data_IF_255965290277
#
_entry.id   IF_255965290277
#
_cell.length_a   1.000
_cell.length_b   1.000
_cell.length_c   1.000
_cell.angle_alpha   90.00
_cell.angle_beta   90.00
_cell.angle_gamma   90.00
#
_symmetry.space_group_name_H-M   'P 1'
#
loop_
_entity.id
_entity.type
_entity.pdbx_description
1 polymer ?
#
# COMPACT_ATOMS: atom_id res chain seq x y z
N UNK A 1 6.26 -4.38 -14.72
CA UNK A 1 4.98 -4.89 -15.20
C UNK A 1 4.86 -6.33 -15.43
N UNK A 2 5.71 -7.24 -16.20
CA UNK A 2 5.89 -8.37 -16.36
C UNK A 2 5.82 -9.32 -15.51
N UNK A 3 6.63 -9.11 -14.54
CA UNK A 3 6.79 -9.99 -13.34
C UNK A 3 5.85 -9.58 -12.39
N UNK A 4 4.99 -8.52 -12.12
CA UNK A 4 4.03 -8.51 -11.07
C UNK A 4 2.76 -9.39 -11.91
N UNK A 5 2.78 -9.41 -13.36
CA UNK A 5 1.40 -10.04 -14.12
C UNK A 5 1.77 -11.72 -13.23
N UNK A 6 3.12 -11.94 -13.42
CA UNK A 6 3.56 -13.30 -13.29
C UNK A 6 2.96 -13.91 -11.52
N UNK A 7 3.69 -12.65 -10.57
CA UNK A 7 3.02 -13.06 -9.59
C UNK A 7 1.57 -13.18 -9.18
N UNK A 8 0.64 -12.72 -10.20
CA UNK A 8 -0.96 -12.51 -9.55
C UNK A 8 -1.15 -13.88 -10.71
N UNK A 9 -0.68 -14.20 -11.85
CA UNK A 9 -1.31 -15.27 -12.71
C UNK A 9 -1.64 -16.51 -11.71
N UNK A 10 -1.34 -16.76 -10.59
CA UNK A 10 -1.87 -17.92 -9.82
C UNK A 10 -3.06 -17.23 -8.12
N UNK A 11 -3.50 -16.01 -8.31
CA UNK A 11 -4.33 -15.25 -7.47
C UNK A 11 -6.08 -16.16 -7.35
N UNK A 12 -6.62 -16.55 -6.66
CA UNK A 12 -7.76 -16.96 -6.19
C UNK A 12 -8.22 -15.93 -5.73
N UNK A 13 -7.84 -14.73 -5.11
CA UNK A 13 -8.67 -13.95 -5.03
C UNK A 13 -7.89 -12.73 -4.48
N UNK A 14 -8.47 -11.38 -4.71
CA UNK A 14 -8.04 -10.16 -3.87
C UNK A 14 -8.67 -9.16 -3.15
N UNK A 15 -7.94 -8.60 -1.70
CA UNK A 15 -8.42 -7.89 -1.12
C UNK A 15 -8.83 -6.21 -1.59
N UNK A 16 -10.05 -6.00 -1.67
CA UNK A 16 -10.66 -4.80 -2.32
C UNK A 16 -10.24 -3.82 -1.15
N UNK A 17 -10.60 -2.07 -1.41
CA UNK A 17 -10.26 -1.20 -0.59
C UNK A 17 -11.98 -0.58 -0.23
N UNK A 18 -12.72 -1.66 0.04
CA UNK A 18 -13.87 -1.84 0.96
C UNK A 18 -13.94 -1.61 1.86
N UNK A 19 -14.93 -0.64 2.60
CA UNK A 19 -15.41 -0.85 3.87
C UNK A 19 -16.22 -1.75 3.85
N UNK A 20 -16.18 -2.70 4.91
CA UNK A 20 -16.28 -3.98 5.59
C UNK A 20 -17.25 -4.14 7.11
N UNK A 21 -17.13 -2.90 7.45
CA UNK A 21 -18.05 -2.64 9.24
C UNK A 21 -17.48 -2.04 9.93
N UNK A 22 -18.27 -1.39 10.47
CA UNK A 22 -17.85 -0.08 11.23
C UNK A 22 -17.89 -0.23 12.65
N UNK A 23 -17.27 0.11 13.57
CA UNK A 23 -17.49 -0.40 14.71
C UNK A 23 -18.99 0.24 15.37
N UNK A 24 -19.81 -0.29 16.25
CA UNK A 24 -20.94 -0.05 16.77
C UNK A 24 -21.22 1.19 17.62
N UNK A 25 -20.37 2.13 18.13
CA UNK A 25 -19.56 3.22 18.41
C UNK A 25 -18.82 4.24 17.61
N UNK A 26 -19.07 3.82 16.46
CA UNK A 26 -18.23 4.96 15.05
C UNK A 26 -19.35 5.91 15.12
N UNK A 27 -18.80 7.27 15.52
CA UNK A 27 -19.44 8.35 15.68
C UNK A 27 -20.20 8.64 14.08
N UNK A 28 -19.36 8.57 13.05
CA UNK A 28 -19.52 9.24 11.88
C UNK A 28 -20.10 8.09 11.13
N UNK A 29 -21.29 7.19 11.54
CA UNK A 29 -21.66 6.71 10.73
C UNK A 29 -23.09 6.69 10.09
N UNK A 30 -23.38 6.37 8.92
CA UNK A 30 -24.84 6.51 7.87
C UNK A 30 -24.57 7.37 7.07
N UNK A 31 -25.57 7.82 6.45
CA UNK A 31 -25.68 8.77 5.10
C UNK A 31 -24.93 9.42 4.70
N UNK A 32 -24.94 10.61 5.64
CA UNK A 32 -23.58 11.91 5.95
C UNK A 32 -22.42 11.12 6.39
N UNK A 33 -22.02 9.86 6.74
CA UNK A 33 -20.78 9.17 7.02
C UNK A 33 -20.75 8.35 6.35
N UNK A 34 -19.80 7.50 6.82
CA UNK A 34 -19.51 6.07 6.50
C UNK A 34 -20.25 5.33 6.52
N UNK A 35 -20.30 4.26 5.64
CA UNK A 35 -21.08 3.43 5.27
C UNK A 35 -20.83 1.70 4.91
N UNK A 36 -20.91 0.71 5.50
CA UNK A 36 -20.15 -0.75 4.88
C UNK A 36 -20.96 -0.75 3.09
N UNK A 37 -19.90 -1.40 2.42
CA UNK A 37 -19.81 -1.22 1.33
C UNK A 37 -19.24 0.42 0.06
N UNK A 38 -18.79 1.19 1.38
CA UNK A 38 -18.22 2.57 0.88
C UNK A 38 -16.77 1.64 0.26
N UNK A 39 -16.35 2.25 -0.43
CA UNK A 39 -15.43 2.08 -1.27
C UNK A 39 -14.14 3.12 -1.05
N UNK A 40 -12.93 2.86 -0.82
CA UNK A 40 -11.81 4.39 -0.34
C UNK A 40 -11.28 4.17 -1.07
N UNK A 41 -11.44 5.42 -2.20
CA UNK A 41 -10.67 6.35 -2.92
C UNK A 41 -9.50 6.83 -2.53
N UNK A 42 -9.50 7.73 -1.49
CA UNK A 42 -8.59 8.03 -1.40
C UNK A 42 -8.45 8.89 0.01
N UNK A 43 -6.73 8.79 0.68
CA UNK A 43 -6.88 9.56 2.27
C UNK A 43 -5.50 10.46 1.40
N UNK A 44 -5.78 11.23 2.29
CA UNK A 44 -4.96 12.73 2.61
C UNK A 44 -4.47 12.84 1.16
N UNK A 45 -5.44 13.24 0.41
CA UNK A 45 -5.29 13.43 -1.24
C UNK A 45 -4.52 12.57 -1.96
N UNK A 46 -3.78 11.29 -1.46
CA UNK A 46 -3.49 10.07 -2.13
C UNK A 46 -4.15 9.01 -2.67
N UNK A 47 -4.03 8.51 -3.57
CA UNK A 47 -5.18 7.78 -4.28
C UNK A 47 -4.82 6.16 -3.95
N UNK A 48 -6.15 5.64 -3.27
CA UNK A 48 -6.19 4.26 -3.39
C UNK A 48 -6.20 3.45 -3.97
N UNK A 49 -5.59 2.31 -4.23
CA UNK A 49 -5.77 1.45 -5.19
C UNK A 49 -5.75 -0.39 -4.49
N UNK A 50 -4.10 -0.04 -3.90
CA UNK A 50 -4.73 -1.59 -2.78
C UNK A 50 -5.02 -1.64 -1.66
N UNK A 51 -5.45 -2.29 -1.06
CA UNK A 51 -5.49 -2.40 0.73
C UNK A 51 -4.15 -2.03 1.54
N UNK A 52 -3.01 -2.55 0.92
CA UNK A 52 -1.77 -2.02 1.72
C UNK A 52 -1.29 -0.75 1.51
N UNK A 53 -1.79 0.45 0.34
CA UNK A 53 -2.39 1.59 0.39
C UNK A 53 -2.70 1.94 1.73
N UNK A 54 -4.02 1.58 1.91
CA UNK A 54 -5.13 2.36 3.22
C UNK A 54 -3.82 2.41 4.39
N UNK A 55 -3.17 0.82 4.53
CA UNK A 55 -2.41 0.64 5.92
C UNK A 55 -1.53 1.81 5.41
N UNK A 56 -0.55 1.89 5.03
CA UNK A 56 0.66 2.79 4.14
C UNK A 56 0.48 4.07 4.23
N UNK A 57 -0.89 4.31 3.56
CA UNK A 57 -0.91 6.34 4.26
C UNK A 57 -1.04 6.86 5.02
N UNK A 58 -2.28 5.67 5.69
CA UNK A 58 -2.34 6.32 7.13
C UNK A 58 -1.42 5.88 8.18
N UNK A 59 -0.75 5.42 8.04
CA UNK A 59 0.64 4.98 9.00
C UNK A 59 1.87 6.32 8.55
N UNK A 60 1.91 6.82 7.61
CA UNK A 60 2.81 7.83 6.91
C UNK A 60 2.91 9.44 8.13
N UNK A 61 1.28 9.84 8.24
CA UNK A 61 1.14 10.96 9.09
C UNK A 61 -0.04 10.76 9.56
N UNK A 62 0.71 10.12 10.62
CA UNK A 62 -0.66 9.64 12.22
C UNK A 62 -0.93 11.34 12.81
N UNK A 63 -1.60 12.21 12.60
CA UNK A 63 -2.03 13.36 13.21
C UNK A 63 -2.64 12.84 13.90
N UNK A 64 -3.51 11.90 14.01
CA UNK A 64 -5.13 11.83 14.40
C UNK A 64 -5.97 11.39 13.67
N UNK A 65 -5.81 12.20 12.71
CA UNK A 65 -6.88 12.56 11.76
C UNK A 65 -6.87 12.48 10.53
N UNK A 66 -7.32 12.32 9.51
CA UNK A 66 -7.36 12.00 7.95
C UNK A 66 -8.72 12.68 6.98
N UNK A 67 -8.41 13.03 6.31
CA UNK A 67 -9.27 13.37 5.04
C UNK A 67 -9.27 12.14 4.35
N UNK A 68 -10.46 11.44 3.90
CA UNK A 68 -11.02 10.14 3.29
C UNK A 68 -12.10 11.04 2.46
N UNK A 69 -11.56 10.03 1.14
CA UNK A 69 -12.57 10.15 -0.01
C UNK A 69 -13.21 8.90 -0.30
N UNK A 70 -14.40 8.56 -0.07
CA UNK A 70 -15.31 7.07 -0.68
C UNK A 70 -15.93 7.48 -1.68
N UNK A 71 -16.12 6.19 -1.75
CA UNK A 71 -17.02 5.98 -3.27
C UNK A 71 -17.87 5.56 -2.61
N UNK A 72 -19.22 6.13 -3.36
CA UNK A 72 -20.41 5.61 -3.04
C UNK A 72 -21.41 5.74 -3.96
N UNK A 73 -21.95 4.48 -4.43
CA UNK A 73 -22.51 4.41 -5.92
C UNK A 73 -22.05 5.02 -6.85
N UNK A 74 -21.33 5.26 -7.35
CA UNK A 74 -20.17 6.30 -8.51
C UNK A 74 -20.21 7.10 -8.03
N UNK A 75 -20.60 7.95 -6.60
CA UNK A 75 -20.49 9.43 -6.42
C UNK A 75 -19.53 9.24 -5.29
N UNK A 76 -18.24 10.49 -4.99
CA UNK A 76 -17.17 11.03 -4.78
C UNK A 76 -17.93 11.32 -3.47
N UNK A 77 -17.48 10.95 -2.11
CA UNK A 77 -17.93 11.54 -0.79
C UNK A 77 -16.75 12.27 0.18
N UNK A 78 -16.42 13.43 0.29
CA UNK A 78 -14.89 13.30 1.51
C UNK A 78 -16.32 13.33 2.61
N UNK A 79 -15.18 12.75 3.85
CA UNK A 79 -15.16 12.63 4.99
C UNK A 79 -13.68 13.12 6.13
N UNK A 80 -13.98 13.89 6.77
CA UNK A 80 -12.59 13.98 7.50
C UNK A 80 -13.04 13.35 8.72
N UNK A 81 -12.13 12.25 9.40
CA UNK A 81 -12.59 11.10 10.69
C UNK A 81 -11.18 11.61 11.45
N UNK A 82 -11.41 11.87 12.54
CA UNK A 82 -10.68 11.79 13.50
C UNK A 82 -10.43 10.28 14.49
N UNK A 83 -9.43 9.52 15.06
CA UNK A 83 -9.00 9.02 16.14
C UNK A 83 -9.88 8.68 16.94
N UNK A 84 -10.60 7.28 17.51
CA UNK A 84 -11.28 7.44 18.62
C UNK A 84 -10.68 6.74 19.51
N UNK A 85 -11.03 6.58 21.33
CA UNK A 85 -10.85 5.56 22.27
C UNK A 85 -11.72 4.38 21.98
N UNK A 86 -11.56 3.28 21.58
CA UNK A 86 -12.66 2.49 21.41
C UNK A 86 -11.60 1.08 22.91
N UNK A 87 -12.52 -0.03 23.30
CA UNK A 87 -12.28 -0.66 23.93
C UNK A 87 -12.45 -2.25 23.91
N UNK A 88 -11.62 -2.90 23.56
CA UNK A 88 -11.60 -4.44 23.35
C UNK A 88 -12.29 -5.45 24.20
N UNK A 89 -12.75 -6.71 24.25
CA UNK A 89 -13.03 -7.65 24.62
C UNK A 89 -12.77 -7.77 26.09
N UNK A 90 -11.27 -7.52 26.06
CA UNK A 90 -10.90 -7.58 27.45
C UNK A 90 -10.26 -6.29 28.45
N UNK A 91 -10.79 -5.37 27.95
CA UNK A 91 -10.62 -3.87 28.47
C UNK A 91 -10.29 -2.87 28.24
N UNK A 92 -8.89 -3.52 27.39
CA UNK A 92 -7.73 -2.42 26.79
C UNK A 92 -8.20 -1.58 26.09
N UNK A 93 -8.23 -0.47 26.30
CA UNK A 93 -8.36 0.77 25.29
C UNK A 93 -7.21 0.58 24.25
N UNK A 94 -7.65 1.11 23.13
CA UNK A 94 -6.78 1.44 21.60
C UNK A 94 -7.46 2.52 21.33
N UNK A 95 -6.25 3.26 19.97
CA UNK A 95 -6.86 4.91 19.40
C UNK A 95 -7.13 4.08 17.28
N UNK A 96 -8.40 3.81 17.12
CA UNK A 96 -8.68 3.71 15.32
C UNK A 96 -9.55 4.61 15.15
N UNK A 97 -9.60 4.65 13.64
CA UNK A 97 -10.70 5.12 13.01
C UNK A 97 -11.87 4.44 12.96
N UNK A 98 -12.37 3.64 13.54
CA UNK A 98 -13.71 2.83 13.45
C UNK A 98 -14.33 2.52 12.79
N UNK A 99 -13.07 1.85 11.69
CA UNK A 99 -13.48 0.96 10.74
C UNK A 99 -12.87 -0.41 10.01
N UNK A 100 -13.38 -1.15 9.44
CA UNK A 100 -12.65 -2.46 9.10
C UNK A 100 -12.80 -2.10 7.72
N UNK A 101 -12.04 -2.56 6.68
CA UNK A 101 -11.76 -2.52 5.33
C UNK A 101 -10.92 -4.05 4.62
N UNK A 102 -11.31 -3.79 3.27
CA UNK A 102 -11.08 -5.49 2.90
C UNK A 102 -11.69 -6.25 2.22
N UNK A 103 -12.82 -5.94 1.99
CA UNK A 103 -13.42 -7.37 1.24
C UNK A 103 -12.98 -8.58 0.38
N UNK A 104 -13.57 -8.98 0.30
CA UNK A 104 -12.87 -10.16 -0.89
C UNK A 104 -13.27 -10.32 -2.36
N UNK A 105 -12.70 -10.07 -3.28
CA UNK A 105 -13.54 -10.82 -4.38
C UNK A 105 -12.57 -11.38 -5.36
N UNK A 106 -13.23 -12.66 -5.83
CA UNK A 106 -12.62 -13.41 -6.88
C UNK A 106 -11.88 -13.24 -7.84
N UNK A 107 -10.43 -13.23 -7.71
CA UNK A 107 -9.42 -13.16 -9.02
C UNK A 107 -9.96 -13.69 -10.48
N UNK A 108 -10.57 -12.72 -11.06
CA UNK A 108 -10.74 -12.90 -12.52
C UNK A 108 -9.68 -12.66 -13.18
N UNK A 109 -9.52 -13.38 -14.41
CA UNK A 109 -8.23 -12.31 -15.59
C UNK A 109 -8.02 -10.87 -15.68
N UNK A 110 -9.35 -10.51 -15.86
CA UNK A 110 -9.22 -9.25 -15.73
C UNK A 110 -8.30 -8.41 -14.41
N UNK A 111 -9.41 -9.12 -13.84
CA UNK A 111 -8.99 -8.41 -12.21
C UNK A 111 -7.36 -8.66 -11.72
N UNK A 112 -6.66 -9.75 -12.80
CA UNK A 112 -5.57 -10.29 -11.91
C UNK A 112 -4.24 -9.29 -12.79
N UNK A 113 -5.12 -8.69 -14.17
CA UNK A 113 -4.19 -7.59 -15.13
C UNK A 113 -4.28 -6.20 -13.95
N UNK A 114 -5.69 -5.56 -13.82
CA UNK A 114 -5.69 -4.43 -13.00
C UNK A 114 -4.99 -4.39 -11.94
N UNK A 115 -5.10 -5.48 -10.76
CA UNK A 115 -4.38 -5.57 -9.76
C UNK A 115 -2.65 -5.33 -9.83
N UNK A 116 -2.27 -5.97 -11.12
CA UNK A 116 -1.11 -6.09 -11.42
C UNK A 116 -0.70 -4.93 -11.68
N UNK A 117 -1.06 -4.16 -12.65
CA UNK A 117 -1.45 -2.71 -12.72
C UNK A 117 -0.87 -1.75 -11.86
N UNK A 118 -2.35 -1.90 -10.15
CA UNK A 118 -2.07 -1.09 -9.48
C UNK A 118 -1.38 -0.90 -8.62
N UNK A 119 -0.73 -2.47 -8.10
CA UNK A 119 0.40 -3.17 -7.75
C UNK A 119 1.93 -2.41 -8.05
N UNK A 120 2.00 -2.13 -9.63
CA UNK A 120 3.17 -1.81 -9.82
C UNK A 120 3.25 0.18 -9.97
N UNK A 121 2.21 0.64 -10.12
CA UNK A 121 1.87 1.81 -9.21
C UNK A 121 1.90 2.39 -8.38
N UNK A 122 1.46 1.26 -7.40
CA UNK A 122 1.90 1.38 -5.68
C UNK A 122 3.21 1.29 -5.56
N UNK A 123 4.58 0.59 -6.24
CA UNK A 123 5.76 0.39 -5.79
C UNK A 123 6.63 2.07 -6.66
N UNK A 124 5.96 2.69 -7.70
CA UNK A 124 6.19 4.03 -7.98
C UNK A 124 6.10 4.60 -6.82
N UNK A 125 4.80 4.95 -6.65
CA UNK A 125 4.53 5.30 -5.28
C UNK A 125 5.17 5.50 -4.16
N UNK A 126 6.14 4.52 -3.76
CA UNK A 126 6.69 3.70 -2.92
C UNK A 126 7.83 4.52 -2.71
N UNK A 127 8.14 4.81 -4.38
CA UNK A 127 9.70 5.35 -4.30
C UNK A 127 9.72 7.23 -4.65
N UNK A 128 8.41 7.13 -4.92
CA UNK A 128 8.24 8.58 -4.68
C UNK A 128 8.26 8.85 -3.47
N UNK A 129 7.33 8.69 -2.32
CA UNK A 129 6.72 8.95 -1.23
C UNK A 129 8.53 8.92 0.06
N UNK A 130 9.44 7.68 -0.11
CA UNK A 130 10.68 7.54 0.15
C UNK A 130 11.76 8.53 -0.02
N UNK A 131 11.74 9.03 -1.47
CA UNK A 131 12.50 10.48 -2.02
C UNK A 131 11.86 11.69 -1.09
N UNK A 132 10.53 11.49 -1.40
CA UNK A 132 10.27 12.93 -0.66
C UNK A 132 10.40 12.62 0.88
N UNK A 133 10.67 11.87 1.59
CA UNK A 133 10.63 11.37 3.28
C UNK A 133 12.06 11.99 3.12
N UNK A 134 13.34 11.25 2.15
CA UNK A 134 14.64 11.75 2.27
C UNK A 134 15.33 13.22 2.15
N UNK A 135 14.35 13.71 0.75
CA UNK A 135 14.64 15.26 0.40
C UNK A 135 14.03 16.27 1.91
N UNK A 136 13.08 15.70 2.69
CA UNK A 136 12.40 16.46 3.80
C UNK A 136 13.19 16.35 4.93
N UNK A 137 13.86 15.42 5.27
CA UNK A 137 14.96 14.97 6.65
C UNK A 137 14.11 14.49 7.44
N UNK A 138 12.64 14.02 6.91
CA UNK A 138 12.02 12.67 7.78
C UNK A 138 12.71 11.25 8.11
N UNK A 139 13.43 11.23 6.91
CA UNK A 139 14.14 10.04 7.10
C UNK A 139 15.73 10.19 6.55
N UNK A 140 16.71 9.72 7.59
CA UNK A 140 17.81 9.48 7.55
C UNK A 140 18.49 8.76 6.14
N UNK A 141 19.82 9.25 6.28
CA UNK A 141 20.65 8.57 5.56
C UNK A 141 21.17 7.30 6.16
N UNK A 142 20.93 6.83 7.31
CA UNK A 142 21.32 5.65 7.95
C UNK A 142 20.12 4.83 8.05
N UNK A 143 19.17 5.23 7.63
CA UNK A 143 18.09 4.09 7.62
C UNK A 143 17.88 3.42 6.14
N UNK A 144 18.67 3.81 5.23
CA UNK A 144 18.51 3.34 3.85
C UNK A 144 19.55 2.17 4.04
N UNK A 145 18.91 0.89 3.64
CA UNK A 145 19.63 -0.29 3.80
C UNK A 145 20.64 -0.68 2.99
N UNK A 146 21.97 -0.31 2.94
CA UNK A 146 22.78 -0.82 2.16
C UNK A 146 22.13 -2.47 0.95
N UNK A 147 23.78 -2.33 0.30
CA UNK A 147 23.28 -3.86 -0.59
C UNK A 147 22.69 -5.20 0.31
N UNK A 148 24.17 -4.89 1.03
CA UNK A 148 24.15 -6.47 1.84
C UNK A 148 23.45 -6.87 2.95
N UNK A 149 22.44 -5.24 3.40
CA UNK A 149 21.07 -5.61 4.44
C UNK A 149 19.55 -5.87 3.20
N UNK A 150 19.99 -5.16 2.16
CA UNK A 150 18.90 -5.95 1.29
C UNK A 150 18.94 -7.17 1.04
N UNK A 151 20.15 -7.58 0.78
CA UNK A 151 20.12 -8.80 0.77
C UNK A 151 19.80 -9.83 1.92
N UNK A 152 20.53 -9.49 3.35
CA UNK A 152 20.35 -10.23 4.08
C UNK A 152 18.24 -10.64 4.15
N UNK A 153 17.73 -9.06 4.44
CA UNK A 153 16.37 -9.11 4.46
C UNK A 153 15.39 -10.10 3.58
N UNK A 154 15.99 -10.21 2.24
CA UNK A 154 15.42 -11.27 1.23
C UNK A 154 15.48 -12.52 1.20
N UNK A 155 16.87 -12.70 2.03
CA UNK A 155 17.55 -14.18 2.07
C UNK A 155 16.52 -14.47 3.65
N UNK A 156 16.15 -13.96 4.68
CA UNK A 156 15.53 -13.88 5.94
C UNK A 156 14.00 -14.24 5.47
N UNK A 157 13.31 -13.40 4.94
CA UNK A 157 12.03 -13.03 4.58
C UNK A 157 11.89 -14.74 3.89
N UNK A 158 12.81 -15.25 2.62
CA UNK A 158 12.48 -16.07 2.00
C UNK A 158 12.68 -17.68 2.56
N UNK A 159 13.53 -17.55 3.42
CA UNK A 159 14.11 -18.42 4.02
C UNK A 159 12.81 -19.01 5.13
N UNK A 160 12.35 -17.72 5.90
CA UNK A 160 11.02 -17.92 6.91
C UNK A 160 9.92 -17.97 6.42
N UNK A 161 9.47 -17.80 5.09
CA UNK A 161 8.37 -18.03 4.49
C UNK A 161 8.36 -19.41 4.10
N UNK A 162 9.39 -20.11 3.28
CA UNK A 162 9.84 -21.77 2.86
C UNK A 162 9.75 -22.13 4.30
N UNK A 163 10.00 -22.12 5.96
CA UNK A 163 9.99 -22.79 6.64
C UNK A 163 8.53 -22.98 6.92
N UNK A 164 7.51 -22.20 6.90
CA UNK A 164 6.60 -21.71 6.94
C UNK A 164 5.28 -22.27 6.22
N UNK A 165 5.65 -21.57 5.14
CA UNK A 165 4.66 -21.64 3.93
C UNK A 165 4.73 -22.37 2.75
N UNK A 166 6.18 -23.19 2.92
CA UNK A 166 7.23 -23.71 1.91
C UNK A 166 7.53 -23.30 1.06
N UNK A 167 8.24 -23.82 -0.46
CA UNK A 167 8.82 -23.11 -1.60
C UNK A 167 8.06 -21.97 -2.63
N UNK A 168 7.23 -22.66 -3.16
CA UNK A 168 6.16 -21.69 -3.65
C UNK A 168 5.71 -20.51 -3.19
N UNK A 169 5.70 -19.92 -2.12
CA UNK A 169 5.51 -18.83 -0.89
C UNK A 169 6.88 -18.34 -1.02
N UNK A 170 8.16 -18.89 -0.65
CA UNK A 170 9.46 -18.16 -0.70
C UNK A 170 9.81 -17.53 -2.08
N UNK A 171 9.19 -18.65 -2.63
CA UNK A 171 9.73 -18.15 -4.36
C UNK A 171 8.18 -16.64 -4.98
N UNK A 172 7.61 -16.48 -4.61
CA UNK A 172 6.29 -15.97 -4.31
C UNK A 172 7.01 -13.97 -4.07
N UNK A 173 7.54 -14.35 -2.47
CA UNK A 173 7.71 -13.27 -1.93
C UNK A 173 9.59 -12.87 -3.06
N UNK A 174 10.48 -13.63 -3.45
CA UNK A 174 11.85 -13.38 -3.99
C UNK A 174 11.01 -12.45 -5.54
N UNK A 175 10.07 -12.99 -6.05
CA UNK A 175 9.59 -12.60 -7.08
C UNK A 175 9.39 -11.07 -6.87
N UNK A 176 8.07 -10.83 -5.95
CA UNK A 176 7.69 -9.56 -5.21
C UNK A 176 8.53 -8.59 -5.31
N UNK A 177 10.11 -8.81 -4.22
CA UNK A 177 11.60 -8.38 -4.26
C UNK A 177 11.80 -7.89 -5.41
N UNK A 178 12.57 -8.94 -6.28
CA UNK A 178 12.53 -8.43 -7.77
C UNK A 178 11.76 -6.97 -8.59
N UNK A 179 10.44 -7.75 -8.15
CA UNK A 179 9.41 -6.48 -8.91
C UNK A 179 9.44 -5.12 -8.36
N UNK A 180 9.78 -5.19 -7.20
CA UNK A 180 9.98 -4.25 -6.25
C UNK A 180 11.32 -2.99 -6.71
N UNK A 181 12.71 -4.11 -6.81
CA UNK A 181 13.39 -3.28 -6.96
C UNK A 181 14.09 -3.44 -8.52
N UNK A 182 13.27 -3.74 -9.21
CA UNK A 182 12.96 -3.49 -11.32
C UNK A 182 12.43 -2.21 -11.40
N UNK A 183 11.24 -1.72 -10.69
CA UNK A 183 10.42 -0.33 -10.37
C UNK A 183 11.56 0.95 -9.69
N UNK A 184 11.67 0.55 -8.94
CA UNK A 184 12.62 1.32 -8.45
C UNK A 184 14.15 1.46 -8.58
N UNK A 185 14.65 0.79 -9.46
CA UNK A 185 15.72 0.57 -10.62
C UNK A 185 15.48 1.70 -11.91
N UNK A 186 13.66 1.62 -12.51
CA UNK A 186 13.92 2.47 -13.49
C UNK A 186 13.49 3.66 -12.97
N UNK A 187 13.04 4.31 -11.84
CA UNK A 187 12.51 5.12 -11.60
C UNK A 187 13.29 6.22 -11.26
N UNK A 188 14.85 5.61 -10.67
CA UNK A 188 15.78 6.10 -9.95
C UNK A 188 16.67 6.54 -11.49
N UNK A 189 16.43 5.81 -12.68
CA UNK A 189 17.26 5.70 -13.73
C UNK A 189 16.24 6.68 -14.58
N UNK A 190 15.15 7.27 -14.18
CA UNK A 190 14.09 8.38 -15.25
C UNK A 190 14.90 9.62 -14.21
N UNK A 191 14.90 9.83 -13.39
CA UNK A 191 15.65 10.87 -12.12
C UNK A 191 16.56 11.66 -13.25
N UNK A 192 16.88 13.32 -13.33
CA UNK A 192 17.45 14.22 -14.10
C UNK A 192 18.95 14.35 -13.05
N UNK A 193 19.17 13.13 -13.09
CA UNK A 193 21.04 13.05 -12.13
C UNK A 193 21.65 13.20 -13.61
N UNK A 194 22.91 13.30 -13.60
CA UNK A 194 23.92 13.07 -14.29
C UNK A 194 24.57 12.49 -15.03
N UNK A 195 24.37 11.46 -14.00
CA UNK A 195 25.02 9.81 -13.62
C UNK A 195 23.99 8.86 -13.73
N UNK A 196 22.73 9.05 -13.99
CA UNK A 196 21.88 8.17 -14.85
C UNK A 196 21.21 8.52 -16.14
N UNK A 197 20.16 7.56 -16.83
CA UNK A 197 20.06 7.85 -18.27
C UNK A 197 18.74 9.02 -18.20
N UNK A 198 18.09 9.11 -17.51
CA UNK A 198 17.34 10.68 -17.13
C UNK A 198 17.98 11.86 -17.46
N UNK A 199 19.00 11.91 -16.61
CA UNK A 199 20.11 12.59 -16.67
C UNK A 199 21.00 13.07 -18.44
N UNK A 200 21.04 11.66 -19.00
CA UNK A 200 21.20 12.15 -20.75
C UNK A 200 20.73 12.33 -21.12
N UNK A 201 18.96 12.37 -21.15
CA UNK A 201 17.79 12.62 -21.98
C UNK A 201 17.99 13.95 -21.87
N UNK A 202 18.02 14.34 -20.24
CA UNK A 202 17.55 16.14 -20.18
C UNK A 202 18.82 17.00 -20.59
N UNK A 203 20.02 16.79 -20.47
CA UNK A 203 21.06 17.42 -20.79
C UNK A 203 22.01 17.52 -22.08
N UNK A 204 21.13 16.57 -22.92
CA UNK A 204 21.26 16.29 -24.51
C UNK A 204 20.53 17.62 -25.24
#
# INVERSE_FOLDING_TARGET
LIIVICLYAGAQAFYTTEIVELNPDFPQQGEDGLMPGDTIYAINGERIYLKSDVSLIMGLGDTGTIDMTVLRDGKKLDRTLTKQVYTDENGKEYEAYGFTYGGIVEATPLLRLQYSWYQTMDYVRIVRLSLQMLLSGAAGVNDLSGPVGIVSTITEVGKETEATEGFGAALENILFFAAMFAVNLAVMNLLPLPALDGGHVLFL
#
